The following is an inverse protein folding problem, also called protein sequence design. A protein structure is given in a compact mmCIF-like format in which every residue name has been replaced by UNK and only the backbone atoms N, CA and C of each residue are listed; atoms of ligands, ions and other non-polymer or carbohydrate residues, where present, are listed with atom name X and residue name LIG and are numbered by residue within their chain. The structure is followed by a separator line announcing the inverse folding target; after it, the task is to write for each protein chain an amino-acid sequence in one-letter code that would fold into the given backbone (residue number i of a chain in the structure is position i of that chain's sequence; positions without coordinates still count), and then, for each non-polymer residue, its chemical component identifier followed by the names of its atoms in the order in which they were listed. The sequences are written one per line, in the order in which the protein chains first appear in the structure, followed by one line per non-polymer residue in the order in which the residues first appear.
data_IF_357245782480
#
_entry.id   IF_357245782480
#
_cell.length_a   1.000
_cell.length_b   1.000
_cell.length_c   1.000
_cell.angle_alpha   90.00
_cell.angle_beta   90.00
_cell.angle_gamma   90.00
#
_symmetry.space_group_name_H-M   'P 1'
#
loop_
_entity.id
_entity.type
_entity.pdbx_description
1 polymer ?
#
# COMPACT_ATOMS: atom_id res chain seq x y z
N UNK A 1 25.23 27.36 -11.52
CA UNK A 1 24.15 26.68 -11.27
C UNK A 1 23.86 26.69 -9.43
N UNK A 2 22.63 27.37 -8.97
CA UNK A 2 22.77 27.29 -8.01
C UNK A 2 21.91 26.04 -7.35
N UNK A 3 22.18 25.11 -6.73
CA UNK A 3 22.04 23.60 -6.18
C UNK A 3 20.90 24.35 -5.03
N UNK A 4 19.86 23.68 -5.37
CA UNK A 4 18.98 23.87 -3.78
C UNK A 4 19.33 22.80 -2.72
N UNK A 5 19.60 23.03 -2.15
CA UNK A 5 19.88 22.70 -0.99
C UNK A 5 18.60 21.69 -0.24
N UNK A 6 18.47 20.58 -0.26
CA UNK A 6 16.88 20.06 -0.16
C UNK A 6 17.59 20.00 1.46
N UNK A 7 16.94 20.85 2.31
CA UNK A 7 16.86 20.76 3.59
C UNK A 7 15.94 20.22 3.80
N UNK A 8 16.59 18.72 4.40
CA UNK A 8 15.19 17.79 4.99
C UNK A 8 15.00 18.93 6.25
N UNK A 9 14.02 19.04 6.87
CA UNK A 9 13.58 19.40 7.94
C UNK A 9 13.54 18.05 9.19
N UNK A 10 14.32 18.22 9.47
CA UNK A 10 14.26 16.74 10.67
C UNK A 10 13.53 17.70 12.01
N UNK A 11 12.53 17.63 11.65
CA UNK A 11 11.57 17.55 12.97
C UNK A 11 11.22 16.25 13.96
N UNK A 12 11.94 15.07 13.26
CA UNK A 12 12.52 13.82 13.58
C UNK A 12 13.02 14.07 15.19
N UNK A 13 12.66 13.88 15.72
CA UNK A 13 13.39 13.86 17.30
C UNK A 13 14.69 12.39 17.26
N UNK A 14 15.99 12.79 17.47
CA UNK A 14 16.76 11.72 17.04
C UNK A 14 16.60 9.93 17.79
N UNK A 15 15.47 10.62 19.19
CA UNK A 15 15.27 9.95 20.39
C UNK A 15 13.60 9.03 19.74
N UNK A 16 13.27 9.58 18.87
CA UNK A 16 11.79 9.12 18.06
C UNK A 16 12.21 8.12 16.87
N UNK A 17 13.71 8.46 16.55
CA UNK A 17 14.28 7.22 15.60
C UNK A 17 15.02 6.02 15.97
N UNK A 18 15.18 5.99 17.28
CA UNK A 18 16.35 4.99 18.11
C UNK A 18 14.59 4.06 18.50
N UNK A 19 13.77 4.43 19.12
CA UNK A 19 12.63 3.84 19.77
C UNK A 19 12.26 2.62 19.14
N UNK A 20 11.46 1.82 19.10
CA UNK A 20 10.67 0.69 18.54
C UNK A 20 9.84 1.06 18.70
N UNK A 21 8.73 0.47 17.61
CA UNK A 21 7.35 0.54 16.83
C UNK A 21 6.64 0.23 18.37
N UNK A 22 5.53 1.08 18.62
CA UNK A 22 4.41 0.65 19.64
C UNK A 22 3.53 -0.11 19.32
N UNK A 23 2.93 -1.16 20.12
CA UNK A 23 2.17 -2.36 19.31
C UNK A 23 1.26 -1.44 18.61
N UNK A 24 0.54 -0.39 19.17
CA UNK A 24 -0.36 0.34 17.87
C UNK A 24 0.18 0.20 16.35
N UNK A 25 1.09 0.79 16.68
CA UNK A 25 1.95 1.26 14.90
C UNK A 25 2.11 -0.08 14.37
N UNK A 26 2.49 -1.12 15.07
CA UNK A 26 2.77 -2.85 14.53
C UNK A 26 1.12 -3.04 14.07
N UNK A 27 0.39 -3.21 15.04
CA UNK A 27 -1.08 -3.05 14.15
C UNK A 27 -1.56 -2.67 12.88
N UNK A 28 -0.95 -1.03 12.93
CA UNK A 28 -1.52 -0.46 11.65
C UNK A 28 -0.77 -1.12 10.70
N UNK A 29 0.41 -1.22 10.86
CA UNK A 29 1.41 -1.69 9.82
C UNK A 29 0.42 -3.65 9.22
N UNK A 30 -0.01 -4.38 9.92
CA UNK A 30 -0.49 -5.08 9.93
C UNK A 30 -1.93 -5.19 9.35
N UNK A 31 -2.40 -4.27 9.48
CA UNK A 31 -3.82 -4.29 9.03
C UNK A 31 -3.73 -3.37 7.44
N UNK A 32 -2.35 -2.97 6.89
CA UNK A 32 -2.09 -2.69 5.88
C UNK A 32 -2.23 -3.91 5.04
N UNK A 33 -1.93 -5.22 5.19
CA UNK A 33 -1.46 -6.74 4.30
C UNK A 33 -2.30 -6.70 3.55
N UNK A 34 -4.02 -6.88 3.69
CA UNK A 34 -4.49 -7.46 3.20
C UNK A 34 -4.99 -6.09 1.70
N UNK A 35 -4.16 -4.71 1.41
CA UNK A 35 -4.02 -4.18 0.90
C UNK A 35 -2.54 -4.47 -0.56
N UNK A 36 -1.70 -4.90 -0.02
CA UNK A 36 -0.24 -5.25 -0.31
C UNK A 36 -0.51 -6.08 -0.84
N UNK A 37 -1.17 -7.76 -0.19
CA UNK A 37 -1.20 -8.57 -1.15
C UNK A 37 -2.54 -8.14 -2.38
N UNK A 38 -3.10 -7.90 -2.12
CA UNK A 38 -4.12 -7.18 -3.62
C UNK A 38 -3.53 -6.20 -3.95
N UNK A 39 -2.56 -5.70 -4.13
CA UNK A 39 -1.44 -4.81 -5.18
C UNK A 39 -0.43 -5.83 -5.69
N UNK A 40 0.32 -6.89 -5.31
CA UNK A 40 0.86 -7.68 -5.16
C UNK A 40 0.33 -9.01 -6.45
N UNK A 41 -1.34 -8.73 -5.90
CA UNK A 41 -1.84 -10.24 -7.51
C UNK A 41 -1.97 -9.16 -8.40
N UNK A 42 -3.01 -7.54 -8.61
CA UNK A 42 -2.98 -6.97 -9.62
C UNK A 42 -1.49 -7.12 -10.09
N UNK A 43 -0.40 -6.88 -10.00
CA UNK A 43 1.15 -6.63 -10.28
C UNK A 43 1.42 -8.21 -11.12
N UNK A 44 1.19 -9.56 -10.33
CA UNK A 44 1.57 -10.57 -10.87
C UNK A 44 0.20 -10.79 -12.51
N UNK A 45 -0.97 -10.12 -12.26
CA UNK A 45 -1.66 -10.36 -13.21
C UNK A 45 -1.39 -9.58 -14.26
N UNK A 46 -0.80 -8.01 -13.86
CA UNK A 46 -0.33 -7.40 -15.25
C UNK A 46 1.14 -7.66 -15.55
N UNK A 47 1.80 -8.47 -14.89
CA UNK A 47 3.25 -8.83 -15.44
C UNK A 47 3.22 -10.12 -16.58
N UNK A 48 1.88 -10.98 -16.16
CA UNK A 48 1.76 -12.09 -17.04
C UNK A 48 1.05 -11.88 -18.15
N UNK A 49 0.60 -10.48 -18.82
CA UNK A 49 0.21 -9.94 -19.34
C UNK A 49 0.90 -9.23 -20.38
N UNK A 50 2.32 -8.82 -19.88
CA UNK A 50 3.25 -8.18 -20.82
C UNK A 50 3.50 -8.59 -21.65
N UNK A 51 4.03 -9.87 -22.26
CA UNK A 51 4.49 -10.71 -23.37
C UNK A 51 3.30 -11.15 -23.94
N UNK A 52 1.91 -11.00 -24.04
CA UNK A 52 0.85 -11.60 -24.91
C UNK A 52 -0.03 -10.94 -25.09
N UNK A 53 -1.13 -11.36 -26.04
CA UNK A 53 -2.32 -10.42 -26.41
C UNK A 53 -3.14 -11.10 -25.36
N UNK A 54 -3.43 -10.33 -24.15
CA UNK A 54 -5.08 -11.09 -23.27
C UNK A 54 -5.75 -11.63 -24.04
N UNK A 55 -6.64 -12.70 -23.17
CA UNK A 55 -7.42 -13.37 -23.84
C UNK A 55 -8.99 -12.55 -23.11
N UNK A 56 -9.79 -13.05 -23.14
CA UNK A 56 -11.26 -12.59 -21.98
C UNK A 56 -11.27 -13.40 -20.99
N UNK A 57 -10.50 -14.40 -20.59
CA UNK A 57 -10.42 -14.48 -19.22
C UNK A 57 -9.05 -13.63 -18.51
N UNK A 58 -8.45 -13.39 -19.44
CA UNK A 58 -7.26 -12.68 -18.64
C UNK A 58 -7.94 -10.98 -18.56
N UNK A 59 -8.45 -10.64 -19.26
CA UNK A 59 -9.64 -9.32 -19.11
C UNK A 59 -10.17 -9.14 -18.09
N UNK A 60 -10.84 -10.63 -17.55
CA UNK A 60 -11.67 -10.80 -16.23
C UNK A 60 -10.94 -10.87 -15.23
N UNK A 61 -9.89 -11.75 -15.38
CA UNK A 61 -8.82 -11.49 -13.90
C UNK A 61 -8.40 -10.52 -13.38
N UNK A 62 -8.00 -9.86 -14.84
CA UNK A 62 -7.46 -8.22 -14.42
C UNK A 62 -8.37 -7.47 -13.95
N UNK A 63 -9.85 -7.67 -13.91
CA UNK A 63 -10.73 -6.75 -13.57
C UNK A 63 -11.21 -7.14 -12.40
N UNK A 64 -10.84 -8.55 -11.97
CA UNK A 64 -10.99 -9.28 -10.42
C UNK A 64 -10.22 -8.58 -9.64
N UNK A 65 -8.50 -8.40 -10.33
CA UNK A 65 -7.78 -7.82 -9.12
C UNK A 65 -7.75 -6.62 -8.95
N UNK A 66 -8.07 -5.60 -10.00
CA UNK A 66 -8.14 -4.61 -9.68
C UNK A 66 -9.71 -4.04 -8.74
N UNK A 67 -10.57 -4.65 -9.15
CA UNK A 67 -11.96 -4.61 -7.93
C UNK A 67 -10.99 -4.98 -6.42
N UNK A 68 -10.22 -6.24 -6.12
CA UNK A 68 -10.07 -6.16 -5.01
C UNK A 68 -8.99 -5.05 -4.12
N UNK A 69 -7.80 -4.52 -5.31
CA UNK A 69 -7.51 -3.79 -4.54
C UNK A 69 -8.61 -2.43 -4.40
N UNK A 70 -9.40 -2.12 -5.05
CA UNK A 70 -10.60 -0.75 -4.54
C UNK A 70 -11.25 -1.10 -3.04
N UNK A 71 -11.84 -2.10 -3.10
CA UNK A 71 -12.09 -3.10 -1.94
C UNK A 71 -11.28 -3.24 -0.62
N UNK A 72 -10.08 -3.38 -0.91
CA UNK A 72 -8.91 -3.48 0.68
C UNK A 72 -8.93 -1.99 0.57
N UNK A 73 -8.60 -0.78 -0.62
CA UNK A 73 -8.35 0.31 0.11
C UNK A 73 -9.23 1.20 0.63
N UNK A 74 -10.65 0.64 0.15
CA UNK A 74 -11.96 1.36 0.74
C UNK A 74 -12.33 0.89 1.99
N UNK A 75 -11.45 -0.43 2.47
CA UNK A 75 -11.72 -0.93 3.76
C UNK A 75 -10.67 -0.48 5.27
N UNK A 76 -9.13 -0.02 3.90
CA UNK A 76 -8.29 0.69 5.45
C UNK A 76 -8.67 1.83 5.33
N UNK A 77 -9.20 2.46 4.53
CA UNK A 77 -9.40 3.91 4.68
C UNK A 77 -10.62 4.49 5.22
N UNK A 78 -11.82 2.96 6.02
CA UNK A 78 -12.92 3.39 6.62
C UNK A 78 -12.48 3.01 7.88
N UNK A 79 -11.20 2.38 7.83
CA UNK A 79 -11.00 1.48 9.47
C UNK A 79 -10.01 3.21 10.52
N UNK A 80 -9.45 3.68 8.96
CA UNK A 80 -8.74 5.26 9.79
C UNK A 80 -9.62 6.07 10.00
N UNK A 81 -10.64 5.96 9.42
CA UNK A 81 -11.86 7.20 9.91
C UNK A 81 -12.40 6.53 11.12
N UNK A 82 -12.55 5.22 11.37
CA UNK A 82 -13.33 4.40 12.71
C UNK A 82 -12.92 4.91 13.88
N UNK A 83 -11.85 5.17 13.84
CA UNK A 83 -10.57 5.29 14.97
C UNK A 83 -9.87 3.94 15.92
N UNK A 84 -10.24 3.14 14.63
CA UNK A 84 -10.43 1.22 15.44
C UNK A 84 -8.58 1.25 15.52
N UNK A 85 -7.68 2.38 14.91
CA UNK A 85 -6.28 1.87 14.83
C UNK A 85 -5.62 2.65 16.05
N UNK A 86 -6.75 3.06 17.51
CA UNK A 86 -6.00 3.39 19.10
C UNK A 86 -6.57 2.64 19.98
#
# INVERSE_FOLDING_TARGET
MKILSLSVSSAIDADELDREPTAAELCAIVAETPLIEAEVELLDVRIALMDRTPSELDKRRLRKALHRVLTARAALANRAVSGEAA
#
